data_IF_193786164587
#
_entry.id   IF_193786164587
#
_cell.length_a   1.000
_cell.length_b   1.000
_cell.length_c   1.000
_cell.angle_alpha   90.00
_cell.angle_beta   90.00
_cell.angle_gamma   90.00
#
_symmetry.space_group_name_H-M   'P 1'
#
loop_
_entity.id
_entity.type
_entity.pdbx_description
1 polymer ?
#
# COMPACT_ATOMS: atom_id res chain seq x y z
N UNK A 1 17.24 -6.81 14.31
CA UNK A 1 16.32 -6.32 14.80
C UNK A 1 15.30 -7.42 14.60
N UNK A 2 13.94 -7.26 15.37
CA UNK A 2 12.50 -8.04 15.50
C UNK A 2 11.66 -7.96 14.46
N UNK A 3 11.59 -6.95 13.69
CA UNK A 3 11.19 -6.51 12.19
C UNK A 3 12.09 -7.09 10.72
N UNK A 4 13.44 -6.92 11.16
CA UNK A 4 13.94 -7.22 9.56
C UNK A 4 14.06 -9.00 9.96
N UNK A 5 14.44 -9.40 11.36
CA UNK A 5 14.01 -10.76 11.13
C UNK A 5 12.98 -11.61 11.45
N UNK A 6 11.59 -10.96 10.61
CA UNK A 6 10.29 -10.93 10.66
C UNK A 6 9.76 -11.68 11.85
N UNK A 7 10.35 -11.70 13.20
CA UNK A 7 9.77 -11.66 14.43
C UNK A 7 8.48 -11.03 14.88
N UNK A 8 8.71 -10.12 14.07
CA UNK A 8 7.20 -9.07 14.49
C UNK A 8 6.88 -8.39 13.13
N UNK A 9 5.71 -8.07 13.14
CA UNK A 9 4.94 -7.63 12.08
C UNK A 9 4.65 -5.74 12.21
N UNK A 10 4.76 -5.11 11.16
CA UNK A 10 4.25 -3.61 11.51
C UNK A 10 3.04 -3.51 10.12
N UNK A 11 2.10 -2.53 10.64
CA UNK A 11 1.00 -1.75 9.09
C UNK A 11 1.29 -0.75 9.51
N UNK A 12 0.78 0.05 8.16
CA UNK A 12 0.62 1.38 7.91
C UNK A 12 -0.66 2.05 7.93
N UNK A 13 -1.00 2.87 9.05
CA UNK A 13 -2.35 3.58 9.73
C UNK A 13 -2.46 4.89 8.60
N UNK A 14 -2.89 4.99 7.49
CA UNK A 14 -2.83 6.12 7.03
C UNK A 14 -4.40 6.68 6.68
N UNK A 15 -5.07 5.51 5.33
CA UNK A 15 -6.77 6.17 5.13
C UNK A 15 -7.28 6.21 6.23
N UNK A 16 -8.73 7.06 6.31
CA UNK A 16 -9.69 6.85 7.37
C UNK A 16 -10.84 6.99 6.44
N UNK A 17 -11.89 6.44 7.26
CA UNK A 17 -13.59 6.26 6.62
C UNK A 17 -14.34 7.57 6.50
N UNK A 18 -13.86 8.72 6.82
CA UNK A 18 -14.99 9.44 6.76
C UNK A 18 -14.22 10.60 6.35
N UNK A 19 -12.86 10.47 5.42
CA UNK A 19 -12.64 11.69 4.22
C UNK A 19 -11.86 10.62 3.53
N UNK A 20 -11.40 11.68 2.24
CA UNK A 20 -11.12 10.56 1.17
C UNK A 20 -9.46 11.12 0.86
N UNK A 21 -9.12 10.23 1.93
CA UNK A 21 -7.97 10.02 2.48
C UNK A 21 -6.69 9.20 1.94
N UNK A 22 -7.08 8.85 0.75
CA UNK A 22 -6.16 8.80 -0.57
C UNK A 22 -5.09 9.76 -0.98
N UNK A 23 -6.10 11.30 -0.99
CA UNK A 23 -5.32 12.20 -0.31
C UNK A 23 -4.79 12.71 0.52
N UNK A 24 -3.49 12.77 0.68
CA UNK A 24 -2.88 12.98 2.28
C UNK A 24 -3.19 14.11 3.25
N UNK A 25 -3.34 15.45 1.84
CA UNK A 25 -4.47 16.54 2.64
C UNK A 25 -5.39 16.67 3.31
N UNK A 26 -6.42 15.58 2.77
CA UNK A 26 -7.92 15.42 4.01
C UNK A 26 -7.55 14.50 5.03
N UNK A 27 -6.32 13.98 5.44
CA UNK A 27 -6.70 13.13 6.50
C UNK A 27 -6.73 14.10 7.79
N UNK A 28 -7.38 13.93 8.87
CA UNK A 28 -7.91 14.62 9.58
C UNK A 28 -7.17 14.01 11.18
N UNK A 29 -6.59 12.74 11.12
CA UNK A 29 -6.07 12.17 12.45
C UNK A 29 -5.18 12.81 13.42
N UNK A 30 -5.43 13.42 14.27
CA UNK A 30 -4.24 14.64 15.17
C UNK A 30 -3.33 13.82 15.61
N UNK A 31 -2.39 14.59 15.80
CA UNK A 31 -1.07 14.13 16.24
C UNK A 31 -0.89 15.61 17.47
N UNK A 32 -0.76 16.03 18.04
CA UNK A 32 -0.80 16.73 18.83
C UNK A 32 -0.09 17.10 19.82
N UNK A 33 1.43 17.60 20.22
CA UNK A 33 2.72 17.46 21.00
C UNK A 33 2.12 18.30 22.50
N UNK A 34 2.43 17.28 23.26
CA UNK A 34 2.25 17.42 24.87
C UNK A 34 3.13 17.43 25.80
N UNK A 35 4.31 18.67 25.85
CA UNK A 35 5.45 18.63 26.47
C UNK A 35 6.21 17.36 25.92
N UNK A 36 7.11 15.94 26.53
CA UNK A 36 8.14 15.16 25.77
C UNK A 36 7.14 14.07 25.12
N UNK A 37 5.72 14.17 24.73
CA UNK A 37 4.59 13.32 24.66
C UNK A 37 4.01 13.57 22.93
N UNK A 38 3.34 13.10 22.15
CA UNK A 38 2.08 13.06 21.49
C UNK A 38 0.76 12.71 22.27
N UNK A 39 -0.37 13.20 21.63
CA UNK A 39 -1.35 12.21 21.64
C UNK A 39 -1.87 12.54 20.30
N UNK A 40 -2.68 11.14 20.30
CA UNK A 40 -2.76 10.82 19.10
C UNK A 40 -4.88 10.25 18.89
N UNK A 41 -5.09 11.56 18.16
CA UNK A 41 -6.63 11.24 18.08
C UNK A 41 -7.35 11.03 16.66
N UNK A 42 -7.83 9.68 16.02
CA UNK A 42 -8.67 9.57 15.18
C UNK A 42 -8.78 8.38 14.71
N UNK A 43 -9.63 7.86 13.46
CA UNK A 43 -9.77 6.80 13.08
C UNK A 43 -9.24 6.14 11.73
N UNK A 44 -8.73 5.10 11.85
CA UNK A 44 -7.82 4.81 10.32
C UNK A 44 -8.37 3.39 9.89
N UNK A 45 -8.40 2.98 8.44
CA UNK A 45 -9.48 1.55 8.37
C UNK A 45 -8.56 1.32 6.83
N UNK A 46 -9.23 -0.13 6.24
CA UNK A 46 -8.34 -0.61 5.32
C UNK A 46 -6.79 -0.86 5.89
N UNK A 47 -6.17 -0.82 7.35
CA UNK A 47 -5.44 -1.12 8.05
C UNK A 47 -4.69 -2.39 7.61
N UNK A 48 -3.89 -2.49 6.75
CA UNK A 48 -3.64 -4.57 6.08
C UNK A 48 -2.44 -4.29 7.41
N UNK A 49 -2.90 -5.77 7.47
CA UNK A 49 -1.76 -6.11 8.77
C UNK A 49 -2.36 -5.96 10.08
N UNK A 50 -3.34 -5.35 10.77
CA UNK A 50 -3.20 -4.16 11.86
C UNK A 50 -3.60 -5.55 13.15
N UNK A 51 -4.38 -6.38 12.31
CA UNK A 51 -5.27 -7.35 12.63
C UNK A 51 -4.11 -9.16 12.91
N UNK A 52 -2.45 -9.00 12.62
CA UNK A 52 -1.68 -10.27 12.67
C UNK A 52 -1.56 -10.11 14.16
N UNK A 53 -1.12 -10.84 14.15
CA UNK A 53 -0.90 -11.12 15.71
C UNK A 53 0.37 -10.67 16.35
N UNK A 54 1.55 -11.07 15.11
CA UNK A 54 2.74 -10.33 15.28
C UNK A 54 3.35 -8.75 15.28
N UNK A 55 1.93 -8.58 14.44
CA UNK A 55 1.70 -7.09 14.35
C UNK A 55 2.10 -6.23 15.69
N UNK A 56 3.06 -5.36 16.08
CA UNK A 56 3.79 -4.82 17.45
C UNK A 56 3.97 -3.43 17.11
N UNK A 57 3.66 -3.02 16.19
CA UNK A 57 4.08 -1.37 15.98
C UNK A 57 3.20 -1.07 14.48
N UNK A 58 2.78 0.05 15.06
CA UNK A 58 1.94 0.95 13.99
C UNK A 58 3.09 2.00 13.49
N UNK A 59 3.44 2.66 11.81
CA UNK A 59 3.45 3.51 11.43
C UNK A 59 2.27 4.03 10.78
N UNK A 60 2.11 5.18 11.84
CA UNK A 60 1.02 6.15 11.52
C UNK A 60 1.26 7.44 10.73
N UNK A 61 0.37 7.59 10.12
CA UNK A 61 -0.01 9.10 9.46
C UNK A 61 -0.96 10.41 10.18
N UNK A 62 -0.81 11.38 10.09
CA UNK A 62 -1.89 12.35 11.05
C UNK A 62 -1.15 13.57 11.14
N UNK A 63 -2.00 14.78 11.24
CA UNK A 63 -1.70 16.13 10.93
C UNK A 63 -1.31 16.63 12.47
N UNK A 64 0.04 17.02 12.80
CA UNK A 64 0.71 18.15 13.18
C UNK A 64 0.49 19.37 13.34
N UNK A 65 0.23 19.86 12.40
CA UNK A 65 0.23 21.20 11.88
C UNK A 65 -0.56 21.15 10.76
N UNK A 66 -2.59 21.66 11.14
CA UNK A 66 -3.39 21.89 10.27
C UNK A 66 -3.21 23.70 9.46
N UNK A 67 -2.31 23.83 10.00
CA UNK A 67 -2.07 25.87 9.23
C UNK A 67 -0.89 25.73 7.91
N UNK A 68 0.05 25.00 8.49
CA UNK A 68 0.89 24.75 7.82
C UNK A 68 1.27 24.75 6.80
N UNK A 69 2.35 24.91 5.25
CA UNK A 69 1.93 24.37 4.05
C UNK A 69 1.65 23.07 3.79
N UNK A 70 0.57 22.43 2.77
CA UNK A 70 -0.28 21.75 2.09
C UNK A 70 0.13 20.26 2.25
N UNK A 71 1.75 20.13 2.41
CA UNK A 71 2.60 18.71 1.93
C UNK A 71 3.53 19.04 3.32
N UNK A 72 3.35 19.78 4.34
CA UNK A 72 4.01 20.09 5.81
C UNK A 72 3.27 19.92 6.40
N UNK A 73 1.90 19.55 6.55
CA UNK A 73 1.02 19.39 7.83
C UNK A 73 0.68 18.07 8.48
N UNK A 74 1.66 17.22 7.77
CA UNK A 74 1.43 15.69 7.97
C UNK A 74 2.54 14.76 8.52
N UNK A 75 2.71 13.91 9.64
CA UNK A 75 3.43 13.19 10.38
C UNK A 75 3.77 12.03 10.03
N UNK A 76 4.43 11.43 10.33
CA UNK A 76 4.77 10.19 10.85
C UNK A 76 5.37 9.73 11.79
N UNK A 77 4.24 8.63 12.56
CA UNK A 77 4.41 8.02 14.49
C UNK A 77 5.10 6.99 14.28
N UNK A 78 5.69 6.47 15.41
CA UNK A 78 5.61 5.26 15.32
C UNK A 78 4.56 4.57 16.69
N UNK A 79 3.59 4.09 16.77
CA UNK A 79 2.52 3.76 17.69
C UNK A 79 2.70 1.91 18.11
N UNK A 80 3.14 1.80 19.53
CA UNK A 80 3.26 0.51 19.88
C UNK A 80 1.54 -0.06 19.57
N UNK A 81 1.28 -1.30 19.27
CA UNK A 81 -0.02 -1.74 18.27
C UNK A 81 -0.75 -2.13 19.88
N UNK A 82 -0.34 -2.33 21.17
CA UNK A 82 -0.70 -2.56 22.45
C UNK A 82 -0.76 -1.06 23.33
N UNK A 83 -0.68 0.47 22.54
CA UNK A 83 -0.77 1.35 23.52
C UNK A 83 -1.97 1.29 23.38
N UNK A 84 -2.20 1.95 25.69
CA UNK A 84 -3.51 2.21 25.50
C UNK A 84 -4.07 3.64 25.06
N UNK A 85 -5.95 3.14 24.87
CA UNK A 85 -6.23 4.01 23.58
C UNK A 85 -6.72 3.73 21.79
N UNK A 86 -5.23 2.61 21.85
CA UNK A 86 -5.51 1.87 20.30
C UNK A 86 -6.33 0.73 20.24
N UNK A 87 -7.59 0.85 19.73
CA UNK A 87 -8.60 -0.41 19.43
C UNK A 87 -8.87 -0.65 18.24
N UNK A 88 -8.54 -2.03 17.87
CA UNK A 88 -9.25 -2.56 16.63
C UNK A 88 -10.41 -3.07 16.59
N UNK A 89 -11.67 -2.18 15.92
CA UNK A 89 -12.59 -2.05 16.11
C UNK A 89 -13.21 -3.26 15.18
N UNK A 90 -12.68 -4.12 13.75
CA UNK A 90 -13.18 -4.54 13.23
C UNK A 90 -12.11 -4.99 11.96
N UNK A 91 -12.52 -6.07 11.68
CA UNK A 91 -11.63 -6.58 10.36
C UNK A 91 -12.93 -5.75 8.98
N UNK A 92 -12.02 -5.42 7.87
CA UNK A 92 -13.03 -5.32 6.73
C UNK A 92 -12.53 -6.24 5.47
N UNK A 93 -13.59 -7.25 5.12
CA UNK A 93 -13.75 -7.99 4.23
C UNK A 93 -13.80 -7.60 2.90
N UNK A 94 -13.01 -8.35 2.25
CA UNK A 94 -12.95 -8.15 1.02
C UNK A 94 -13.39 -9.17 -0.24
N UNK A 95 -14.61 -8.83 -0.87
CA UNK A 95 -15.13 -9.91 -1.51
C UNK A 95 -16.01 -11.13 -0.56
N UNK A 96 -16.35 -10.87 0.43
CA UNK A 96 -16.19 -11.59 1.64
C UNK A 96 -15.29 -12.11 2.11
N UNK A 97 -14.19 -12.22 1.74
CA UNK A 97 -13.04 -12.77 2.87
C UNK A 97 -11.96 -11.93 3.56
N UNK A 98 -12.09 -12.42 4.80
CA UNK A 98 -11.45 -11.83 5.85
C UNK A 98 -9.59 -11.51 6.14
N UNK A 99 -9.33 -12.36 4.70
CA UNK A 99 -7.67 -12.20 3.94
C UNK A 99 -6.94 -12.14 5.69
N UNK A 100 -7.28 -13.90 6.60
CA UNK A 100 -6.46 -13.71 7.94
C UNK A 100 -5.18 -14.70 7.62
N UNK A 101 -4.54 -14.73 7.94
CA UNK A 101 -4.35 -13.75 9.44
C UNK A 101 -4.06 -11.82 9.36
N UNK A 102 -3.56 -11.60 8.52
CA UNK A 102 -3.04 -10.20 8.23
C UNK A 102 -4.06 -9.87 8.50
N UNK A 103 -5.31 -9.13 7.55
CA UNK A 103 -6.51 -8.91 7.25
C UNK A 103 -6.57 -7.59 7.04
N UNK A 104 -7.63 -6.47 7.38
CA UNK A 104 -7.54 -5.54 6.91
C UNK A 104 -8.52 -4.21 8.21
N UNK A 105 -7.95 -4.05 9.06
CA UNK A 105 -8.55 -4.00 10.25
C UNK A 105 -8.94 -2.36 9.99
N UNK A 106 -10.09 -1.94 10.80
CA UNK A 106 -10.58 -0.46 11.13
C UNK A 106 -9.64 -0.40 12.64
N UNK A 107 -9.00 0.73 12.93
CA UNK A 107 -8.46 0.95 13.76
C UNK A 107 -8.69 2.22 14.74
N UNK A 108 -9.33 2.33 15.46
CA UNK A 108 -9.55 3.81 16.44
C UNK A 108 -8.55 4.15 17.51
N UNK A 109 -8.15 5.40 17.79
CA UNK A 109 -6.98 6.02 18.26
C UNK A 109 -7.79 7.28 18.71
N UNK A 110 -7.82 6.74 20.98
CA UNK A 110 -8.59 8.04 21.59
C UNK A 110 -7.34 8.11 22.50
N UNK A 111 -7.17 9.28 22.79
CA UNK A 111 -5.70 10.02 23.49
C UNK A 111 -4.45 9.12 23.47
N UNK A 112 -4.36 8.42 22.40
CA UNK A 112 -3.12 7.39 22.52
C UNK A 112 -1.71 8.03 22.62
N UNK A 113 -1.34 8.00 23.44
CA UNK A 113 0.25 8.66 24.21
C UNK A 113 1.20 7.94 23.68
N UNK A 114 2.38 8.68 23.07
CA UNK A 114 3.76 7.87 22.99
C UNK A 114 4.55 8.93 22.71
N UNK A 115 5.81 8.58 23.35
CA UNK A 115 7.21 9.48 23.31
C UNK A 115 7.70 10.34 22.18
N UNK A 116 7.56 11.34 22.13
CA UNK A 116 8.30 12.49 20.98
C UNK A 116 9.66 12.08 20.56
N UNK A 117 9.79 10.87 21.13
CA UNK A 117 11.53 10.37 19.99
C UNK A 117 10.63 9.52 18.82
N UNK A 118 9.10 9.50 19.16
CA UNK A 118 8.63 7.97 17.79
C UNK A 118 8.12 8.83 16.71
N UNK A 119 8.37 10.08 16.45
CA UNK A 119 8.67 10.89 15.59
C UNK A 119 9.53 10.33 14.36
N UNK A 120 9.20 10.08 13.51
CA UNK A 120 10.29 9.88 11.86
C UNK A 120 10.24 11.09 11.43
N UNK A 121 11.40 11.17 11.01
CA UNK A 121 12.61 12.42 10.65
C UNK A 121 11.94 13.57 11.08
N UNK A 122 11.05 13.69 12.35
CA UNK A 122 10.33 15.55 12.99
C UNK A 122 8.90 15.54 12.09
N UNK A 123 8.38 16.82 12.63
CA UNK A 123 6.88 17.13 11.92
C UNK A 123 6.83 17.95 10.91
N UNK A 124 5.90 17.38 9.88
CA UNK A 124 5.81 18.15 8.67
C UNK A 124 6.44 17.44 7.61
N UNK A 125 7.06 16.26 8.32
CA UNK A 125 7.93 15.46 6.87
C UNK A 125 6.71 14.10 6.71
N UNK A 126 5.55 13.53 6.68
CA UNK A 126 4.97 13.15 6.73
C UNK A 126 4.69 12.31 5.56
N UNK A 127 4.43 13.31 4.53
CA UNK A 127 4.61 13.59 3.11
C UNK A 127 5.73 12.81 2.24
N UNK A 128 6.86 13.53 2.79
CA UNK A 128 8.20 13.61 2.53
C UNK A 128 8.63 11.47 2.20
N UNK A 129 8.50 11.40 4.00
CA UNK A 129 8.72 9.65 3.94
C UNK A 129 7.92 9.03 3.11
N UNK A 130 6.27 9.29 2.99
CA UNK A 130 5.31 8.24 1.81
C UNK A 130 5.87 9.00 0.41
N UNK A 131 6.15 9.74 0.04
CA UNK A 131 6.66 9.69 -1.33
C UNK A 131 7.93 9.06 -1.49
N UNK A 132 9.42 9.07 -0.69
CA UNK A 132 10.54 8.58 -0.40
C UNK A 132 10.28 6.83 -0.45
N UNK A 133 9.06 6.27 0.40
CA UNK A 133 8.90 4.88 -0.07
C UNK A 133 8.34 4.79 -1.18
N UNK A 134 6.79 5.31 -1.65
CA UNK A 134 5.97 4.92 -2.50
C UNK A 134 6.94 5.25 -4.10
N UNK A 135 7.95 5.86 -4.49
CA UNK A 135 8.90 5.54 -5.41
C UNK A 135 9.60 3.96 -5.64
N UNK A 136 10.27 3.17 -5.23
CA UNK A 136 10.60 2.11 -5.69
C UNK A 136 9.28 1.13 -5.92
N UNK A 137 8.33 1.80 -4.79
CA UNK A 137 6.98 0.80 -4.94
C UNK A 137 6.31 1.13 -5.99
N UNK A 138 6.35 2.09 -7.02
CA UNK A 138 5.69 3.00 -8.34
C UNK A 138 6.63 1.61 -9.17
N UNK A 139 7.71 1.42 -9.36
CA UNK A 139 8.44 1.32 -10.13
C UNK A 139 8.24 -0.69 -10.23
N UNK A 140 8.40 -1.23 -8.71
CA UNK A 140 7.88 -2.90 -8.44
C UNK A 140 6.59 -3.04 -8.99
N UNK A 141 6.03 -2.24 -9.02
CA UNK A 141 4.34 -2.96 -9.38
C UNK A 141 4.06 -2.18 -10.96
N UNK A 142 5.17 -1.47 -11.49
CA UNK A 142 5.47 -1.74 -13.12
C UNK A 142 5.87 -2.96 -13.77
N UNK A 143 7.24 -3.50 -12.95
CA UNK A 143 7.58 -4.54 -13.36
C UNK A 143 6.56 -6.11 -12.90
N UNK A 144 5.74 -5.99 -11.61
CA UNK A 144 5.64 -7.00 -11.48
C UNK A 144 3.79 -7.22 -12.84
N UNK A 145 3.26 -5.84 -13.07
CA UNK A 145 2.38 -6.16 -14.14
C UNK A 145 2.75 -6.43 -15.66
N UNK A 146 4.24 -6.01 -15.93
CA UNK A 146 4.72 -6.31 -17.03
C UNK A 146 5.14 -8.35 -16.79
N UNK A 147 5.59 -8.56 -16.01
CA UNK A 147 5.64 -9.74 -15.91
C UNK A 147 4.61 -10.99 -15.86
N UNK A 148 3.15 -10.16 -15.00
CA UNK A 148 2.43 -10.58 -15.19
C UNK A 148 1.84 -10.67 -16.75
N UNK A 149 1.76 -9.75 -17.44
CA UNK A 149 1.40 -9.62 -18.83
C UNK A 149 2.25 -10.76 -19.80
N UNK A 150 3.74 -11.03 -19.07
CA UNK A 150 4.37 -12.21 -20.00
C UNK A 150 3.88 -13.13 -19.80
N UNK A 151 3.26 -13.85 -18.84
CA UNK A 151 2.87 -15.10 -18.30
C UNK A 151 1.99 -15.04 -19.00
N UNK A 152 0.83 -13.87 -18.94
CA UNK A 152 -0.34 -14.27 -19.48
C UNK A 152 -0.25 -14.36 -21.01
N UNK A 153 0.94 -14.13 -21.77
CA UNK A 153 0.71 -14.37 -23.10
C UNK A 153 1.46 -15.20 -23.25
N UNK A 154 2.37 -16.01 -22.48
CA UNK A 154 2.74 -17.43 -23.10
C UNK A 154 1.31 -18.56 -22.55
N UNK A 155 0.71 -18.38 -21.81
CA UNK A 155 -0.30 -19.05 -21.24
C UNK A 155 -1.56 -19.16 -22.40
N UNK A 156 -1.50 -18.00 -22.72
CA UNK A 156 -2.52 -17.62 -24.03
C UNK A 156 -1.90 -18.22 -25.41
N UNK A 157 -1.10 -18.17 -25.57
CA UNK A 157 -0.16 -18.97 -27.30
C UNK A 157 -0.29 -20.57 -26.31
N UNK A 158 0.02 -21.06 -25.82
CA UNK A 158 -0.02 -22.70 -25.63
C UNK A 158 -1.68 -22.89 -25.40
N UNK A 159 -2.30 -22.18 -24.90
CA UNK A 159 -3.89 -22.57 -25.18
C UNK A 159 -4.56 -22.35 -26.72
N UNK A 160 -4.07 -21.50 -26.84
CA UNK A 160 -4.41 -20.91 -28.22
C UNK A 160 -4.09 -22.49 -29.33
N UNK A 161 -2.80 -22.82 -29.10
CA UNK A 161 -2.04 -24.11 -30.03
C UNK A 161 -2.88 -25.14 -29.34
N UNK A 162 -2.86 -25.38 -28.36
CA UNK A 162 -3.37 -26.81 -28.13
C UNK A 162 -5.10 -27.08 -28.16
N UNK A 163 -5.49 -26.08 -28.13
CA UNK A 163 -7.36 -26.00 -28.03
C UNK A 163 -7.83 -26.24 -29.47
N UNK A 164 -8.59 -27.30 -29.87
CA UNK A 164 -9.41 -27.49 -31.43
C UNK A 164 -10.58 -27.14 -31.05
N UNK A 165 -10.95 -26.10 -32.13
CA UNK A 165 -12.79 -25.75 -32.07
C UNK A 165 -12.72 -25.58 -33.78
N UNK A 166 -14.13 -26.38 -34.21
CA UNK A 166 -14.06 -26.33 -35.66
C UNK A 166 -13.29 -26.94 -36.47
N UNK A 167 -12.64 -28.16 -36.08
CA UNK A 167 -11.77 -28.88 -36.64
C UNK A 167 -10.40 -28.29 -37.10
N UNK A 168 -10.09 -27.23 -35.97
CA UNK A 168 -8.37 -26.88 -36.52
C UNK A 168 -8.49 -26.24 -34.83
N UNK A 169 -6.57 -25.95 -34.52
CA UNK A 169 -6.84 -25.18 -33.33
C UNK A 169 -6.86 -23.95 -33.48
N UNK A 170 -7.37 -23.47 -32.20
CA UNK A 170 -7.85 -21.58 -31.96
C UNK A 170 -6.55 -20.74 -32.83
N UNK A 171 -5.62 -21.07 -32.63
CA UNK A 171 -4.57 -20.17 -33.04
C UNK A 171 -4.94 -19.88 -34.40
N UNK A 172 -5.34 -21.05 -35.37
CA UNK A 172 -5.72 -21.24 -37.35
C UNK A 172 -7.04 -20.11 -37.24
N UNK A 173 -7.58 -19.77 -36.42
CA UNK A 173 -9.24 -19.41 -36.10
C UNK A 173 -8.68 -17.48 -36.29
N UNK A 174 -9.32 -16.82 -37.05
CA UNK A 174 -9.52 -15.41 -37.79
C UNK A 174 -8.14 -14.60 -36.94
N UNK A 175 -8.18 -13.59 -36.25
CA UNK A 175 -7.03 -12.43 -36.47
C UNK A 175 -6.05 -13.25 -35.02
N UNK A 176 -6.04 -14.43 -34.45
CA UNK A 176 -5.48 -14.46 -33.05
C UNK A 176 -3.40 -14.39 -33.18
N UNK A 177 -3.36 -14.38 -34.95
CA UNK A 177 -1.70 -14.30 -34.74
C UNK A 177 -1.20 -12.95 -34.77
N UNK A 178 -2.70 -11.83 -35.32
CA UNK A 178 -2.24 -10.49 -35.51
C UNK A 178 -2.53 -9.86 -33.55
N UNK A 179 -3.45 -10.32 -32.69
CA UNK A 179 -3.13 -10.10 -31.18
C UNK A 179 -2.32 -10.14 -30.61
N UNK A 180 -1.91 -11.74 -30.88
CA UNK A 180 -0.72 -12.72 -30.24
C UNK A 180 0.50 -11.58 -30.26
N UNK A 181 0.95 -10.87 -31.75
CA UNK A 181 2.08 -10.09 -32.04
C UNK A 181 2.11 -8.74 -31.60
N UNK A 182 0.41 -8.02 -31.71
CA UNK A 182 0.14 -6.91 -30.56
C UNK A 182 0.30 -6.84 -29.30
N UNK A 183 0.53 -7.68 -28.87
CA UNK A 183 0.42 -8.06 -27.45
C UNK A 183 1.95 -7.95 -27.35
N UNK A 184 2.42 -8.61 -27.97
CA UNK A 184 4.06 -8.35 -27.59
C UNK A 184 4.63 -7.10 -27.72
N UNK A 185 4.54 -7.02 -28.78
CA UNK A 185 4.52 -5.25 -29.05
C UNK A 185 4.50 -4.63 -27.68
N UNK A 186 3.11 -4.23 -27.42
CA UNK A 186 2.59 -3.26 -26.20
C UNK A 186 3.42 -3.81 -25.03
N UNK A 187 3.98 -5.05 -24.86
CA UNK A 187 5.04 -5.11 -23.82
C UNK A 187 6.13 -5.30 -23.47
N UNK A 188 6.76 -5.51 -24.63
CA UNK A 188 8.36 -4.63 -25.14
C UNK A 188 8.62 -3.14 -24.97
N UNK A 189 7.45 -2.38 -25.72
CA UNK A 189 7.36 -1.18 -25.43
C UNK A 189 7.46 -0.76 -24.30
N UNK A 190 6.25 -1.34 -23.02
CA UNK A 190 6.67 -0.69 -21.77
C UNK A 190 7.72 -1.45 -20.93
N UNK A 191 8.36 -2.06 -21.29
CA UNK A 191 9.29 -3.01 -20.46
C UNK A 191 10.96 -1.70 -21.08
N UNK A 192 10.82 -1.41 -22.27
CA UNK A 192 11.87 -0.74 -22.89
C UNK A 192 11.63 1.37 -21.55
N UNK A 193 10.43 1.69 -22.04
CA UNK A 193 9.77 3.12 -21.28
C UNK A 193 10.47 3.05 -19.59
N UNK A 194 10.40 1.68 -19.01
CA UNK A 194 10.81 1.65 -17.61
C UNK A 194 12.17 1.60 -18.04
N UNK A 195 13.20 0.92 -18.26
CA UNK A 195 14.25 1.03 -18.70
C UNK A 195 15.05 2.25 -18.54
N UNK A 196 14.83 3.27 -19.48
CA UNK A 196 15.06 4.71 -19.57
C UNK A 196 14.81 5.55 -18.37
N UNK A 197 13.53 5.39 -17.65
CA UNK A 197 14.20 6.35 -16.41
C UNK A 197 14.60 5.97 -15.53
N UNK A 198 14.45 4.61 -15.53
CA UNK A 198 16.39 3.86 -14.30
C UNK A 198 17.16 4.70 -14.77
N UNK A 199 18.25 5.04 -15.95
CA UNK A 199 19.23 5.61 -16.18
C UNK A 199 18.84 7.03 -16.51
N UNK A 200 18.28 7.71 -15.70
CA UNK A 200 17.78 9.21 -15.43
C UNK A 200 18.30 9.98 -14.00
#
# INVERSE_FOLDING_TARGET
KPLLAGEIRSAFLMTEPDVASSDATNIECSIKREGDEYVINGRKWWSSGAGDPRCKVFILMGKTDPDAETYKQQSMILVPADAEGVTIERHLPVFGYDDAPHGHMEVKLDNVRVPASNILLGEGRGFEIAQGRLGPGRIHHCMRTIGAAERALEMLVKRAMSREAFGKPVIKHSIWEHRIAKARIDIEMRSEEHTSEIQS
#
